data_IF_658099982053
#
_entry.id   IF_658099982053
#
_cell.length_a   1.000
_cell.length_b   1.000
_cell.length_c   1.000
_cell.angle_alpha   90.00
_cell.angle_beta   90.00
_cell.angle_gamma   90.00
#
_symmetry.space_group_name_H-M   'P 1'
#
loop_
_entity.id
_entity.type
_entity.pdbx_description
1 polymer ?
#
# COMPACT_ATOMS: atom_id res chain seq x y z
N UNK A 1 9.35 -5.87 42.06
CA UNK A 1 9.64 -6.11 40.68
C UNK A 1 9.11 -5.39 39.37
N UNK A 2 10.17 -4.37 39.28
CA UNK A 2 9.76 -3.58 37.78
C UNK A 2 9.58 -4.20 36.08
N UNK A 3 8.46 -4.01 36.53
CA UNK A 3 7.80 -4.25 34.71
C UNK A 3 9.27 -4.23 33.76
N UNK A 4 9.76 -4.90 33.57
CA UNK A 4 10.77 -4.71 31.77
C UNK A 4 9.85 -4.19 30.88
N UNK A 5 9.75 -2.96 30.54
CA UNK A 5 8.67 -2.09 29.76
C UNK A 5 9.47 -2.74 28.37
N UNK A 6 8.80 -3.48 27.57
CA UNK A 6 9.01 -4.12 26.15
C UNK A 6 9.55 -2.71 25.41
N UNK A 7 10.63 -2.61 24.76
CA UNK A 7 10.97 -0.98 24.66
C UNK A 7 11.35 -1.40 22.81
N UNK A 8 10.63 -2.84 22.42
CA UNK A 8 10.85 -3.16 20.84
C UNK A 8 9.82 -3.64 20.35
N UNK A 9 9.78 -3.52 19.05
CA UNK A 9 8.10 -3.53 18.13
C UNK A 9 8.38 -5.35 18.45
N UNK A 10 7.30 -6.04 18.10
CA UNK A 10 7.32 -7.15 17.98
C UNK A 10 6.81 -8.08 16.85
N UNK A 11 7.25 -8.94 16.76
CA UNK A 11 6.96 -9.49 14.78
C UNK A 11 6.04 -10.81 15.25
N UNK A 12 5.18 -10.72 14.39
CA UNK A 12 4.68 -12.23 14.02
C UNK A 12 4.61 -12.34 13.14
N UNK A 13 5.38 -13.72 12.29
CA UNK A 13 5.74 -13.83 11.20
C UNK A 13 4.45 -14.59 10.58
N UNK A 14 4.02 -14.37 9.01
CA UNK A 14 3.01 -15.57 8.29
C UNK A 14 1.93 -15.95 8.82
N UNK A 15 1.65 -14.73 9.40
CA UNK A 15 -0.13 -15.02 9.89
C UNK A 15 -1.10 -15.19 9.18
N UNK A 16 -2.10 -15.83 9.00
CA UNK A 16 -3.25 -16.00 7.68
C UNK A 16 -3.85 -15.29 7.35
N UNK A 17 -4.18 -14.20 7.07
CA UNK A 17 -4.96 -13.06 6.76
C UNK A 17 -6.30 -13.93 5.86
N UNK A 18 -6.44 -14.27 5.08
CA UNK A 18 -7.13 -14.66 4.54
C UNK A 18 -7.06 -16.18 2.88
N UNK A 19 -7.88 -16.18 1.92
CA UNK A 19 -7.49 -17.40 0.85
C UNK A 19 -7.68 -16.45 -0.28
N UNK A 20 -6.99 -17.00 -1.43
CA UNK A 20 -6.71 -16.94 -2.27
C UNK A 20 -6.49 -17.46 -3.44
N UNK A 21 -7.06 -18.19 -4.66
CA UNK A 21 -6.59 -19.34 -5.56
C UNK A 21 -6.42 -20.17 -5.14
N UNK A 22 -7.28 -20.89 -4.10
CA UNK A 22 -7.52 -22.45 -3.26
C UNK A 22 -5.82 -22.15 -2.30
N UNK A 23 -5.41 -20.75 -2.22
CA UNK A 23 -4.16 -21.38 -1.12
C UNK A 23 -4.40 -20.16 -0.26
N UNK A 24 -3.85 -20.46 1.18
CA UNK A 24 -3.80 -19.32 2.35
C UNK A 24 -3.06 -17.98 2.03
N UNK A 25 -3.49 -16.74 2.06
CA UNK A 25 -2.61 -15.64 1.92
C UNK A 25 -1.81 -14.85 3.43
N UNK A 26 -0.72 -14.82 3.01
CA UNK A 26 -0.17 -14.28 4.72
C UNK A 26 0.48 -13.38 5.07
N UNK A 27 0.83 -12.30 5.82
CA UNK A 27 0.94 -11.32 6.37
C UNK A 27 2.29 -11.54 7.32
N UNK A 28 3.09 -10.63 7.87
CA UNK A 28 3.50 -10.28 9.06
C UNK A 28 3.49 -8.97 9.86
N UNK A 29 3.10 -9.17 10.88
CA UNK A 29 2.62 -7.81 11.92
C UNK A 29 4.00 -7.26 12.65
N UNK A 30 4.07 -6.13 13.26
CA UNK A 30 4.41 -5.63 13.40
C UNK A 30 4.40 -4.99 14.40
N UNK A 31 4.09 -5.10 15.36
CA UNK A 31 3.43 -5.06 16.76
C UNK A 31 4.02 -3.55 17.69
N UNK A 32 3.79 -2.70 17.55
CA UNK A 32 4.56 -1.09 18.47
C UNK A 32 4.74 -1.78 20.06
N UNK A 33 5.50 -0.83 20.66
CA UNK A 33 5.47 -0.86 22.08
C UNK A 33 4.39 -0.46 22.90
N UNK A 34 3.63 -0.83 23.76
CA UNK A 34 2.14 -0.57 24.23
C UNK A 34 2.55 1.27 25.06
N UNK A 35 3.93 1.44 25.57
CA UNK A 35 3.72 2.91 25.45
C UNK A 35 3.71 3.84 24.59
N UNK A 36 4.18 3.47 23.18
CA UNK A 36 3.87 4.52 22.31
C UNK A 36 2.72 4.39 21.22
N UNK A 37 2.11 2.74 21.56
CA UNK A 37 0.97 2.52 20.38
C UNK A 37 -0.05 3.88 20.11
N UNK A 38 -0.60 4.21 19.02
CA UNK A 38 -1.28 5.26 18.46
C UNK A 38 -2.70 5.11 17.63
N UNK A 39 -2.50 3.64 17.82
CA UNK A 39 -3.80 3.34 17.24
C UNK A 39 -4.05 3.33 15.59
N UNK A 40 -3.12 3.44 14.88
CA UNK A 40 -3.30 3.64 13.46
C UNK A 40 -2.43 2.27 12.95
N UNK A 41 -3.55 1.32 11.80
CA UNK A 41 -2.90 0.64 11.40
C UNK A 41 -2.13 0.93 10.38
N UNK A 42 -0.81 0.28 9.41
CA UNK A 42 -0.47 0.48 8.13
C UNK A 42 -0.07 -0.83 7.45
N UNK A 43 -1.19 -0.85 6.62
CA UNK A 43 -0.75 -1.85 5.53
C UNK A 43 0.19 -1.55 4.43
N UNK A 44 1.10 -2.62 4.46
CA UNK A 44 2.40 -2.38 3.54
C UNK A 44 2.40 -3.17 2.23
N UNK A 45 2.73 -3.38 1.02
CA UNK A 45 2.44 -3.87 0.23
C UNK A 45 3.45 -4.09 -0.67
N UNK A 46 4.17 -4.87 -1.16
CA UNK A 46 5.48 -4.70 -1.62
C UNK A 46 5.51 -4.64 -3.25
N UNK A 47 6.99 -4.05 -3.69
CA UNK A 47 6.73 -4.03 -5.16
C UNK A 47 6.96 -5.57 -6.01
N UNK A 48 7.88 -5.16 -7.47
CA UNK A 48 8.51 -6.51 -8.02
C UNK A 48 7.34 -6.80 -8.87
N UNK A 49 6.94 -5.66 -9.91
CA UNK A 49 6.29 -5.99 -10.82
C UNK A 49 5.06 -6.55 -10.82
N UNK A 50 4.12 -6.79 -9.75
CA UNK A 50 3.32 -7.67 -9.63
C UNK A 50 4.09 -9.21 -9.69
N UNK A 51 5.15 -9.82 -10.36
CA UNK A 51 5.50 -10.67 -10.82
C UNK A 51 6.41 -11.41 -9.96
N UNK A 52 6.75 -10.64 -8.86
CA UNK A 52 7.65 -10.94 -8.23
C UNK A 52 7.90 -10.58 -6.74
N UNK A 53 8.70 -10.44 -5.52
CA UNK A 53 8.67 -9.87 -4.09
C UNK A 53 7.91 -10.94 -3.51
N UNK A 54 8.18 -10.07 -1.64
CA UNK A 54 7.03 -10.90 -1.02
C UNK A 54 7.13 -9.77 0.76
N UNK A 55 6.08 -10.26 1.56
CA UNK A 55 5.87 -9.62 2.75
C UNK A 55 7.26 -8.95 3.20
N UNK A 56 8.95 -9.40 3.24
CA UNK A 56 9.76 -9.26 3.78
C UNK A 56 10.15 -8.11 3.70
N UNK A 57 10.24 -7.84 2.22
CA UNK A 57 10.87 -6.34 1.42
C UNK A 57 10.52 -5.14 2.30
N UNK A 58 9.51 -5.45 3.17
CA UNK A 58 9.08 -4.41 4.01
C UNK A 58 9.02 -3.74 5.12
N UNK A 59 9.89 -5.28 5.78
CA UNK A 59 10.50 -5.30 7.40
C UNK A 59 10.81 -4.02 7.73
N UNK A 60 11.90 -3.14 6.72
CA UNK A 60 12.59 -2.18 7.12
C UNK A 60 11.39 -1.34 8.06
N UNK A 61 10.32 -0.71 6.98
CA UNK A 61 9.26 -0.44 7.61
C UNK A 61 8.50 -0.26 8.37
N UNK A 62 7.85 -1.79 8.66
CA UNK A 62 8.02 -2.64 9.35
C UNK A 62 7.86 -1.75 10.93
N UNK A 63 9.77 -1.92 11.30
CA UNK A 63 10.24 -2.05 12.26
C UNK A 63 10.52 -0.44 12.52
N UNK A 64 10.82 0.26 11.54
CA UNK A 64 10.60 1.91 11.49
C UNK A 64 9.64 2.38 12.22
N UNK A 65 8.43 2.50 11.46
CA UNK A 65 6.96 2.54 11.63
C UNK A 65 6.30 2.11 12.92
N UNK A 66 6.50 0.74 13.46
CA UNK A 66 7.00 0.23 14.54
C UNK A 66 7.18 0.90 15.76
N UNK A 67 8.23 1.23 15.83
CA UNK A 67 8.97 2.14 16.73
C UNK A 67 8.45 3.45 17.02
N UNK A 68 7.41 4.24 16.34
CA UNK A 68 6.75 5.26 16.08
C UNK A 68 5.13 4.99 17.33
N UNK A 69 4.95 4.10 16.86
CA UNK A 69 3.68 3.34 17.60
C UNK A 69 2.69 3.21 16.51
N UNK A 70 3.25 2.68 15.56
CA UNK A 70 1.97 2.40 14.33
C UNK A 70 2.48 0.76 14.64
N UNK A 71 0.53 0.08 14.01
CA UNK A 71 0.98 -1.18 14.08
C UNK A 71 0.98 -1.70 12.42
N UNK A 72 2.30 -2.21 12.13
CA UNK A 72 2.25 -2.39 10.26
C UNK A 72 1.89 -4.17 10.54
N UNK A 73 1.09 -3.99 8.99
CA UNK A 73 1.06 -5.33 8.27
C UNK A 73 1.44 -5.41 6.98
N UNK A 74 2.70 -6.18 6.75
CA UNK A 74 2.84 -6.16 5.44
C UNK A 74 2.43 -7.78 4.86
N UNK A 75 1.88 -7.13 4.18
CA UNK A 75 1.08 -8.85 3.40
C UNK A 75 1.71 -8.88 1.55
N UNK A 76 1.46 -10.39 1.96
CA UNK A 76 1.37 -10.42 0.30
C UNK A 76 0.14 -10.20 -0.44
N UNK A 77 0.44 -11.21 -1.92
CA UNK A 77 -1.04 -11.37 -2.65
C UNK A 77 -0.36 -12.18 -4.08
N UNK A 78 -0.99 -12.74 -4.69
CA UNK A 78 -1.27 -13.70 -5.50
C UNK A 78 -0.19 -12.79 -6.73
N UNK A 79 1.06 -13.49 -6.87
CA UNK A 79 1.21 -13.11 -8.39
C UNK A 79 1.05 -13.17 -9.52
N UNK A 80 1.56 -12.65 -10.29
CA UNK A 80 1.39 -12.99 -12.13
C UNK A 80 1.41 -14.35 -12.45
N UNK A 81 2.20 -15.38 -11.88
CA UNK A 81 2.63 -16.09 -12.22
C UNK A 81 1.61 -17.73 -11.24
N UNK A 82 0.78 -17.02 -10.15
CA UNK A 82 -0.72 -17.72 -9.46
C UNK A 82 -1.64 -17.31 -10.43
N UNK A 83 -1.88 -16.06 -10.65
CA UNK A 83 -3.23 -15.09 -10.85
C UNK A 83 -2.78 -14.01 -11.84
N UNK A 84 -3.76 -14.02 -12.95
CA UNK A 84 -4.10 -12.27 -13.48
C UNK A 84 -4.92 -11.80 -12.85
N UNK A 85 -4.56 -10.36 -12.99
CA UNK A 85 -5.37 -9.18 -12.75
C UNK A 85 -7.03 -9.76 -13.29
N UNK A 86 -7.80 -9.54 -12.06
CA UNK A 86 -7.83 -8.38 -10.28
C UNK A 86 -7.01 -9.24 -9.32
N UNK A 87 -6.60 -10.92 -8.84
CA UNK A 87 -6.43 -11.58 -8.15
C UNK A 87 -5.38 -10.80 -7.51
N UNK A 88 -4.76 -9.44 -7.75
CA UNK A 88 -3.69 -9.01 -6.81
C UNK A 88 -4.86 -7.75 -6.27
N UNK A 89 -5.46 -6.83 -6.14
CA UNK A 89 -6.14 -6.16 -5.76
C UNK A 89 -7.25 -6.70 -4.81
N UNK A 90 -7.61 -8.04 -4.85
CA UNK A 90 -8.91 -8.66 -4.27
C UNK A 90 -7.78 -9.10 -3.38
N UNK A 91 -6.45 -9.32 -3.35
CA UNK A 91 -6.27 -10.12 -1.53
C UNK A 91 -5.78 -8.43 -1.45
N UNK A 92 -4.92 -7.98 -1.75
CA UNK A 92 -5.28 -6.22 -1.46
C UNK A 92 -6.17 -6.00 0.01
N UNK A 93 -7.37 -6.06 -0.89
CA UNK A 93 -8.30 -5.67 -0.28
C UNK A 93 -9.06 -6.69 0.84
N UNK A 94 -8.76 -7.96 0.58
CA UNK A 94 -9.25 -8.66 1.80
C UNK A 94 -7.82 -8.54 2.78
N UNK A 95 -6.89 -8.12 3.19
CA UNK A 95 -5.96 -8.13 3.96
C UNK A 95 -6.45 -6.45 4.75
N UNK A 96 -6.52 -5.54 3.91
CA UNK A 96 -7.37 -3.98 4.18
C UNK A 96 -8.34 -5.06 5.50
N UNK A 97 -9.38 -5.84 4.50
CA UNK A 97 -10.63 -6.12 5.47
C UNK A 97 -10.80 -7.26 6.44
N UNK A 98 -9.18 -8.15 6.67
CA UNK A 98 -8.63 -8.68 7.77
C UNK A 98 -8.18 -7.67 8.92
N UNK A 99 -7.46 -6.21 8.46
CA UNK A 99 -6.75 -5.68 9.63
C UNK A 99 -7.96 -4.84 10.13
N UNK A 100 -9.23 -4.53 9.85
CA UNK A 100 -10.08 -4.20 10.13
C UNK A 100 -10.89 -4.81 10.84
N UNK A 101 -11.62 -6.14 10.98
CA UNK A 101 -12.17 -7.40 11.39
C UNK A 101 -11.25 -7.92 12.86
N UNK A 102 -9.94 -7.94 12.66
CA UNK A 102 -8.98 -7.68 14.01
C UNK A 102 -8.74 -6.47 14.65
N UNK A 103 -9.46 -5.65 14.24
CA UNK A 103 -8.87 -3.70 15.13
C UNK A 103 -8.66 -3.92 15.91
N UNK A 104 -9.54 -4.42 17.26
CA UNK A 104 -9.41 -4.32 18.60
C UNK A 104 -8.19 -5.41 18.97
N UNK A 105 -7.54 -6.90 18.01
CA UNK A 105 -6.86 -7.68 18.64
C UNK A 105 -5.53 -7.19 18.37
N UNK A 106 -5.27 -6.19 16.96
CA UNK A 106 -4.38 -5.43 17.10
C UNK A 106 -4.02 -3.96 17.36
N UNK A 107 -4.87 -3.76 18.05
CA UNK A 107 -4.87 -2.45 18.96
C UNK A 107 -5.11 -0.88 17.61
N UNK A 108 -5.66 -1.22 17.03
CA UNK A 108 -5.69 -0.39 15.82
C UNK A 108 -7.72 0.16 15.58
N UNK A 109 -7.42 1.17 15.43
CA UNK A 109 -8.64 2.36 14.96
C UNK A 109 -9.27 1.55 13.62
N UNK A 110 -10.49 1.09 13.43
CA UNK A 110 -10.50 0.81 12.26
C UNK A 110 -11.22 1.55 11.53
N UNK A 111 -10.88 2.54 11.87
CA UNK A 111 -11.35 4.00 10.68
C UNK A 111 -10.06 4.93 10.89
N UNK A 112 -8.86 4.44 11.18
CA UNK A 112 -7.84 4.91 11.11
C UNK A 112 -6.48 4.06 10.21
N UNK A 113 -7.27 3.18 9.53
CA UNK A 113 -6.31 2.32 8.45
C UNK A 113 -5.55 2.87 7.20
N UNK A 114 -4.05 2.71 7.20
CA UNK A 114 -3.50 4.01 6.30
C UNK A 114 -3.17 2.47 5.23
N UNK A 115 -3.16 2.54 4.09
CA UNK A 115 -2.12 2.10 3.23
C UNK A 115 -1.10 2.49 2.21
N UNK A 116 0.05 1.58 2.43
CA UNK A 116 1.51 2.01 1.71
C UNK A 116 1.89 1.23 0.82
N UNK A 117 2.92 1.21 -0.53
CA UNK A 117 3.29 0.08 -0.58
C UNK A 117 4.13 1.14 -1.86
N UNK A 118 5.49 0.24 -2.56
CA UNK A 118 6.06 0.84 -3.40
C UNK A 118 6.02 0.06 -5.28
N UNK A 119 6.37 1.17 -5.84
CA UNK A 119 5.99 0.43 -7.48
C UNK A 119 4.86 -0.37 -7.53
N UNK A 120 5.10 -1.53 -7.37
CA UNK A 120 3.72 -2.48 -8.03
C UNK A 120 2.43 -2.67 -6.73
N UNK A 121 3.08 -2.65 -5.40
CA UNK A 121 2.86 -2.69 -4.37
C UNK A 121 1.93 -0.60 -4.10
N UNK A 122 2.67 0.07 -4.54
CA UNK A 122 1.94 1.89 -5.00
C UNK A 122 1.09 1.24 -5.56
N UNK A 123 1.08 0.93 -6.54
CA UNK A 123 0.29 0.84 -7.64
C UNK A 123 -1.69 0.08 -6.99
N UNK A 124 -0.74 -0.94 -6.36
CA UNK A 124 -1.90 -1.57 -5.66
C UNK A 124 -2.92 -0.69 -4.65
N UNK A 125 -1.99 -0.12 -3.66
CA UNK A 125 -2.26 0.98 -2.47
C UNK A 125 -2.90 1.96 -3.09
N UNK A 126 -2.63 2.98 -4.33
CA UNK A 126 -3.87 3.72 -4.79
C UNK A 126 -5.16 2.96 -5.72
N UNK A 127 -4.88 2.18 -5.94
CA UNK A 127 -6.09 0.95 -6.87
C UNK A 127 -7.52 1.07 -5.31
N UNK A 128 -6.31 0.42 -4.69
CA UNK A 128 -7.55 0.19 -2.93
C UNK A 128 -8.20 1.47 -2.50
N UNK A 129 -7.34 2.66 -2.75
CA UNK A 129 -7.71 3.34 -2.29
C UNK A 129 -9.02 4.50 -3.09
N UNK A 130 -8.65 4.46 -4.49
CA UNK A 130 -9.70 5.34 -5.14
C UNK A 130 -10.71 4.31 -5.64
N UNK A 131 -10.49 2.81 -5.94
CA UNK A 131 -11.41 1.92 -6.34
C UNK A 131 -12.31 1.02 -4.79
N UNK A 132 -12.80 2.24 -3.84
CA UNK A 132 -13.17 1.32 -2.93
C UNK A 132 -15.04 1.72 -3.54
N UNK A 133 -15.30 -0.03 -3.53
CA UNK A 133 -16.79 -0.32 -3.91
C UNK A 133 -16.84 -0.82 -5.30
N UNK A 134 -16.01 -0.92 -6.19
CA UNK A 134 -15.61 -1.57 -7.38
C UNK A 134 -15.63 -3.21 -7.15
N UNK A 135 -17.26 -3.56 -6.92
CA UNK A 135 -17.32 -4.98 -6.88
C UNK A 135 -16.80 -5.77 -7.22
N UNK A 136 -16.19 -5.83 -8.54
CA UNK A 136 -15.31 -6.68 -9.26
C UNK A 136 -13.92 -6.53 -8.96
N UNK A 137 -13.98 -5.94 -7.57
CA UNK A 137 -12.08 -6.03 -6.83
C UNK A 137 -12.39 -6.34 -5.62
N UNK A 138 -13.45 -6.68 -5.14
CA UNK A 138 -13.82 -6.87 -3.65
C UNK A 138 -13.25 -8.35 -3.39
N UNK A 139 -13.26 -8.99 -4.48
CA UNK A 139 -13.01 -10.65 -4.07
C UNK A 139 -13.50 -11.72 -2.87
N UNK A 140 -13.17 -12.84 -2.85
CA UNK A 140 -13.88 -13.61 -1.61
C UNK A 140 -12.81 -14.24 -0.83
N UNK A 141 -11.86 -13.64 -0.65
CA UNK A 141 -10.68 -14.33 0.00
C UNK A 141 -10.59 -14.28 1.85
N UNK A 142 -12.07 -13.63 2.01
CA UNK A 142 -12.44 -13.42 3.71
C UNK A 142 -13.19 -12.24 4.12
N UNK A 143 -13.41 -12.40 5.22
CA UNK A 143 -13.89 -11.21 5.68
C UNK A 143 -15.01 -10.15 5.06
N UNK A 144 -15.93 -10.93 4.36
CA UNK A 144 -17.05 -9.71 3.01
C UNK A 144 -17.61 -9.12 3.65
N UNK A 145 -18.19 -8.82 4.60
CA UNK A 145 -19.11 -7.98 5.68
C UNK A 145 -18.31 -6.56 5.95
N UNK A 146 -16.77 -6.81 5.69
CA UNK A 146 -15.84 -5.74 6.52
C UNK A 146 -15.91 -4.70 5.24
N UNK A 147 -15.59 -3.81 5.58
CA UNK A 147 -15.23 -2.70 4.42
C UNK A 147 -14.00 -2.70 4.52
N UNK A 148 -13.68 -2.33 2.70
CA UNK A 148 -11.90 -2.65 2.47
C UNK A 148 -11.23 -0.69 1.92
N UNK A 149 -11.70 -0.06 2.54
CA UNK A 149 -12.01 1.61 2.54
C UNK A 149 -10.70 1.69 3.41
N UNK A 150 -9.67 2.86 3.55
CA UNK A 150 -8.47 3.11 3.82
C UNK A 150 -8.61 5.01 3.94
N UNK A 151 -7.82 5.38 5.53
CA UNK A 151 -8.02 6.20 5.88
C UNK A 151 -7.37 7.47 5.20
N UNK A 152 -6.06 6.98 4.27
CA UNK A 152 -5.19 7.33 3.67
C UNK A 152 -4.24 6.34 2.74
N UNK A 153 -3.61 6.99 1.56
CA UNK A 153 -3.01 6.56 1.18
C UNK A 153 -1.05 6.42 0.60
N UNK A 154 -0.31 5.80 0.87
CA UNK A 154 1.38 6.87 0.32
C UNK A 154 1.49 5.36 -0.93
N UNK A 155 2.00 6.25 -1.19
CA UNK A 155 2.33 5.38 -2.70
C UNK A 155 3.72 5.70 -3.10
N UNK A 156 5.02 4.88 -3.46
CA UNK A 156 6.24 5.08 -3.64
C UNK A 156 6.38 5.17 -4.96
N UNK A 157 6.49 5.67 -5.94
CA UNK A 157 7.08 5.57 -7.72
C UNK A 157 5.95 4.67 -8.35
N UNK A 158 4.95 5.09 -8.17
CA UNK A 158 3.52 4.01 -8.39
C UNK A 158 3.68 4.21 -10.46
N UNK A 159 3.08 2.71 -10.85
CA UNK A 159 2.05 3.11 -11.87
C UNK A 159 1.28 3.08 -11.90
N UNK A 160 0.48 4.59 -12.59
CA UNK A 160 -1.24 5.93 -12.41
C UNK A 160 -2.11 5.20 -13.50
N UNK A 161 -1.21 5.37 -15.11
CA UNK A 161 -2.03 5.26 -16.15
C UNK A 161 -1.78 3.60 -17.47
N UNK A 162 -2.09 2.48 -16.59
CA UNK A 162 -1.43 1.63 -17.67
C UNK A 162 -1.71 1.73 -18.68
N UNK A 163 -3.01 1.77 -19.26
CA UNK A 163 -3.48 2.37 -20.56
C UNK A 163 -2.43 2.75 -21.65
N UNK A 164 -1.33 3.29 -20.74
CA UNK A 164 -0.69 4.57 -21.73
C UNK A 164 0.93 3.86 -22.12
N UNK A 165 1.13 2.77 -21.53
CA UNK A 165 2.07 2.22 -21.50
C UNK A 165 2.22 1.03 -22.11
N UNK A 166 3.52 0.50 -23.03
CA UNK A 166 3.77 -0.91 -23.42
C UNK A 166 4.86 -1.48 -22.62
N UNK A 167 4.79 -1.66 -20.99
CA UNK A 167 5.50 -2.23 -20.19
C UNK A 167 5.38 -3.60 -20.12
N UNK A 168 6.86 -4.07 -19.89
CA UNK A 168 7.16 -5.40 -20.21
C UNK A 168 6.32 -6.15 -18.99
N UNK A 169 5.64 -5.64 -17.71
CA UNK A 169 5.04 -6.42 -17.33
C UNK A 169 3.61 -6.65 -17.38
N UNK A 170 3.26 -5.47 -18.02
CA UNK A 170 1.73 -5.96 -18.43
C UNK A 170 1.09 -6.89 -18.81
N UNK A 171 1.75 -7.51 -20.05
CA UNK A 171 1.45 -9.10 -20.78
C UNK A 171 1.06 -10.01 -19.16
N UNK A 172 2.64 -9.94 -18.65
CA UNK A 172 2.03 -10.89 -17.25
C UNK A 172 1.26 -10.68 -16.40
N UNK A 173 0.72 -9.62 -16.05
CA UNK A 173 -0.38 -9.22 -15.20
C UNK A 173 -1.82 -9.37 -16.12
N UNK A 174 -2.14 -9.11 -17.12
CA UNK A 174 -3.36 -9.40 -17.90
C UNK A 174 -3.40 -10.39 -18.84
N UNK A 175 -2.22 -10.97 -19.01
CA UNK A 175 -2.58 -11.66 -20.45
C UNK A 175 -2.06 -11.01 -21.60
N UNK A 176 -1.60 -11.44 -22.92
CA UNK A 176 -1.69 -11.04 -23.70
C UNK A 176 -2.57 -10.07 -24.50
N UNK A 177 -2.70 -9.14 -24.99
CA UNK A 177 -3.95 -8.49 -25.81
C UNK A 177 -4.66 -8.32 -24.97
N UNK A 178 -4.89 -7.71 -24.04
CA UNK A 178 -5.93 -7.35 -22.75
C UNK A 178 -6.76 -6.25 -23.19
N UNK A 179 -7.80 -5.60 -23.35
CA UNK A 179 -8.50 -4.83 -23.83
C UNK A 179 -8.26 -3.36 -23.22
N UNK A 180 -7.81 -2.54 -23.91
CA UNK A 180 -7.32 -1.38 -23.38
C UNK A 180 -8.65 -0.74 -22.01
N UNK A 181 -9.58 -0.86 -22.01
CA UNK A 181 -10.65 -1.17 -21.37
C UNK A 181 -10.19 -1.26 -19.86
N UNK A 182 -9.46 -2.79 -19.65
CA UNK A 182 -9.24 -3.29 -18.29
C UNK A 182 -7.97 -2.75 -18.14
N UNK A 183 -7.10 -2.08 -19.38
CA UNK A 183 -5.72 -1.74 -18.54
C UNK A 183 -6.47 -0.37 -18.12
N UNK A 184 -7.34 0.62 -18.15
CA UNK A 184 -7.88 1.97 -17.78
C UNK A 184 -8.64 1.65 -16.73
N UNK A 185 -9.44 0.64 -16.89
CA UNK A 185 -10.00 0.21 -15.23
C UNK A 185 -9.43 -0.75 -14.28
N UNK A 186 -7.72 -1.17 -14.54
CA UNK A 186 -6.77 -1.18 -13.48
C UNK A 186 -5.85 0.15 -13.04
N UNK A 187 -5.88 1.43 -13.74
CA UNK A 187 -5.09 2.78 -14.13
C UNK A 187 -5.80 3.23 -12.77
N UNK A 188 -5.09 3.90 -11.22
CA UNK A 188 -5.54 4.45 -10.51
C UNK A 188 -5.97 5.66 -11.32
N UNK A 189 -5.29 6.76 -11.96
CA UNK A 189 -5.92 7.75 -12.87
C UNK A 189 -7.10 7.45 -12.81
N UNK A 190 -7.87 6.90 -12.90
CA UNK A 190 -9.83 6.08 -13.42
C UNK A 190 -10.28 6.58 -12.35
N UNK A 191 -9.40 6.84 -11.44
CA UNK A 191 -10.62 7.19 -10.08
C UNK A 191 -9.58 7.85 -9.05
N UNK A 192 -9.36 8.96 -9.68
CA UNK A 192 -8.95 10.28 -9.08
C UNK A 192 -10.50 11.45 -9.06
N UNK A 193 -11.14 11.20 -8.05
CA UNK A 193 -12.21 11.59 -7.82
C UNK A 193 -12.19 12.68 -6.35
N UNK A 194 -13.12 13.20 -6.11
CA UNK A 194 -12.93 13.73 -4.53
C UNK A 194 -13.36 12.80 -3.57
N UNK A 195 -14.09 11.49 -3.85
CA UNK A 195 -13.97 10.65 -2.55
C UNK A 195 -13.02 10.20 -2.18
N UNK A 196 -11.28 10.08 -3.36
CA UNK A 196 -10.29 9.44 -3.03
C UNK A 196 -9.69 9.81 -1.72
N UNK A 197 -9.51 8.90 -1.11
CA UNK A 197 -8.47 9.28 0.37
C UNK A 197 -7.06 10.57 0.42
N UNK A 198 -6.83 11.39 1.67
CA UNK A 198 -5.82 11.50 1.71
C UNK A 198 -4.44 11.21 0.81
N UNK A 199 -3.54 11.46 -0.07
CA UNK A 199 -2.59 10.73 -0.36
C UNK A 199 -1.14 11.63 -0.40
N UNK A 200 -0.49 10.52 0.08
CA UNK A 200 1.00 11.00 -0.36
C UNK A 200 1.69 10.19 -1.08
N UNK A 201 2.40 11.17 -2.26
CA UNK A 201 3.27 10.61 -3.34
C UNK A 201 4.66 10.90 -3.32
N UNK A 202 5.82 9.67 -3.02
CA UNK A 202 6.87 9.50 -3.22
C UNK A 202 8.00 9.58 -4.28
N UNK A 203 8.57 9.87 -5.45
CA UNK A 203 9.27 9.28 -6.26
C UNK A 203 10.69 9.98 -6.67
N UNK A 204 11.22 9.41 -7.34
CA UNK A 204 13.02 9.99 -7.70
C UNK A 204 12.68 10.36 -9.15
N UNK A 205 13.41 11.63 -9.60
CA UNK A 205 13.34 12.18 -10.42
C UNK A 205 14.30 11.56 -11.77
N UNK A 206 15.12 10.48 -10.96
CA UNK A 206 15.94 9.47 -12.08
C UNK A 206 15.46 8.45 -12.51
N UNK A 207 14.34 8.28 -12.19
CA UNK A 207 13.65 6.63 -12.34
C UNK A 207 13.16 6.52 -14.01
N UNK A 208 14.06 5.24 -14.54
CA UNK A 208 14.10 4.67 -15.48
C UNK A 208 13.23 3.76 -16.02
N UNK A 209 12.70 2.86 -14.41
CA UNK A 209 11.13 2.11 -14.85
C UNK A 209 9.83 2.67 -15.00
N UNK A 210 9.86 3.86 -13.52
CA UNK A 210 8.63 4.51 -14.12
C UNK A 210 8.84 5.68 -13.75
N UNK A 211 8.49 6.28 -14.98
CA UNK A 211 9.10 7.73 -14.95
C UNK A 211 7.92 8.48 -13.93
N UNK A 212 8.78 9.54 -13.47
CA UNK A 212 8.39 10.26 -12.26
C UNK A 212 6.95 11.52 -12.94
N UNK A 213 6.52 11.20 -14.02
CA UNK A 213 5.60 11.81 -14.99
C UNK A 213 4.47 11.30 -14.49
N UNK A 214 4.50 9.64 -13.79
CA UNK A 214 3.31 8.80 -13.32
C UNK A 214 2.71 9.25 -12.21
N UNK A 215 3.51 9.92 -10.87
CA UNK A 215 3.64 10.35 -9.96
C UNK A 215 2.63 11.98 -10.21
N UNK A 216 3.33 12.82 -10.80
CA UNK A 216 3.08 14.61 -11.43
C UNK A 216 1.47 13.98 -12.12
N UNK A 217 1.03 12.87 -12.55
CA UNK A 217 -0.20 13.00 -13.45
C UNK A 217 -1.26 12.72 -12.21
N UNK A 218 -0.61 11.61 -11.26
CA UNK A 218 -1.58 11.34 -10.13
C UNK A 218 -2.12 12.45 -8.91
N UNK A 219 -0.97 13.46 -8.56
CA UNK A 219 -0.59 14.30 -8.02
C UNK A 219 -1.86 15.30 -8.73
N UNK A 220 -1.43 15.89 -9.41
CA UNK A 220 -2.38 16.83 -10.64
C UNK A 220 -4.04 16.43 -10.56
N UNK A 221 -4.05 15.68 -10.88
CA UNK A 221 -5.21 14.88 -10.90
C UNK A 221 -6.30 14.39 -9.74
N UNK A 222 -5.38 14.03 -8.59
CA UNK A 222 -6.04 14.51 -7.16
C UNK A 222 -6.27 16.03 -6.82
N UNK A 223 -5.78 16.88 -6.94
CA UNK A 223 -5.29 17.73 -6.44
C UNK A 223 -6.74 18.80 -7.81
N UNK A 224 -6.53 18.42 -8.52
CA UNK A 224 -8.18 18.88 -9.66
C UNK A 224 -9.29 18.37 -8.75
N UNK A 225 -9.41 17.32 -8.40
CA UNK A 225 -10.51 16.72 -7.83
C UNK A 225 -10.77 17.54 -6.19
N UNK A 226 -9.74 18.16 -5.40
CA UNK A 226 -9.61 18.48 -4.15
C UNK A 226 -9.71 17.60 -3.14
N UNK A 227 -8.58 16.85 -3.74
CA UNK A 227 -8.06 15.48 -2.31
C UNK A 227 -6.79 16.46 -2.03
N UNK A 228 -6.62 16.03 -0.40
CA UNK A 228 -5.74 16.57 0.09
C UNK A 228 -4.37 15.61 -0.42
N UNK A 229 -3.37 16.46 -1.42
CA UNK A 229 -2.22 15.39 -1.87
C UNK A 229 -0.70 16.08 -2.05
N UNK A 230 -0.04 15.36 -1.71
CA UNK A 230 1.71 15.59 -1.68
C UNK A 230 2.25 15.09 -2.70
N UNK A 231 3.29 15.65 -2.67
CA UNK A 231 3.85 15.05 -4.11
C UNK A 231 5.46 15.50 -3.61
N UNK A 232 6.52 14.24 -3.05
CA UNK A 232 7.66 14.44 -2.76
C UNK A 232 8.54 14.16 -3.88
N UNK A 233 9.33 14.58 -4.69
CA UNK A 233 10.24 14.55 -5.43
C UNK A 233 11.61 14.45 -5.19
N UNK A 234 12.18 13.04 -4.64
CA UNK A 234 13.85 13.03 -4.60
C UNK A 234 14.59 13.58 -5.98
N UNK A 235 15.64 14.45 -5.91
CA UNK A 235 16.09 14.99 -6.68
C UNK A 235 17.56 13.53 -7.18
N UNK A 236 17.28 13.42 -8.28
CA UNK A 236 18.84 12.22 -9.12
C UNK A 236 18.71 10.88 -8.15
N UNK A 237 17.18 10.46 -7.78
CA UNK A 237 16.97 9.27 -7.56
C UNK A 237 16.05 8.63 -8.22
N UNK A 238 16.68 6.98 -8.59
CA UNK A 238 16.48 6.27 -9.27
C UNK A 238 15.39 5.20 -8.76
N UNK A 239 14.38 4.10 -9.22
CA UNK A 239 13.71 3.48 -9.20
C UNK A 239 14.30 2.66 -7.77
N UNK A 240 13.42 2.47 -6.90
CA UNK A 240 13.88 1.45 -5.54
C UNK A 240 14.54 2.09 -4.16
N UNK A 241 14.52 3.66 -4.96
CA UNK A 241 15.98 4.56 -4.02
C UNK A 241 15.70 4.57 -2.34
N UNK A 242 14.59 3.99 -1.60
CA UNK A 242 14.38 4.08 -0.28
C UNK A 242 14.54 2.49 0.01
N UNK A 243 15.05 1.79 -0.74
CA UNK A 243 16.21 0.53 -0.33
C UNK A 243 17.33 0.91 0.04
N UNK A 244 17.81 2.26 0.16
CA UNK A 244 18.65 2.72 1.44
C UNK A 244 19.02 2.82 2.18
N UNK A 245 19.17 2.69 3.59
CA UNK A 245 18.69 2.99 4.90
C UNK A 245 18.33 4.43 5.07
N UNK A 246 19.29 5.35 5.18
CA UNK A 246 19.44 6.59 4.64
C UNK A 246 18.23 7.77 4.45
N UNK A 247 17.76 6.97 2.95
CA UNK A 247 16.70 7.65 2.27
C UNK A 247 15.52 6.96 2.96
N UNK A 248 15.81 5.51 2.82
CA UNK A 248 14.25 4.98 3.84
C UNK A 248 13.60 5.63 5.01
N UNK A 249 14.62 5.67 6.01
CA UNK A 249 14.54 6.69 7.38
C UNK A 249 13.90 8.39 7.05
N UNK A 250 14.39 8.73 5.98
CA UNK A 250 14.06 10.34 5.29
C UNK A 250 12.84 9.73 4.92
N UNK A 251 12.07 8.71 3.93
CA UNK A 251 10.95 8.73 3.64
C UNK A 251 9.76 8.16 4.83
N UNK A 252 10.78 7.75 5.63
CA UNK A 252 9.22 7.69 6.77
C UNK A 252 9.22 8.67 7.85
N UNK A 253 10.21 9.52 7.81
CA UNK A 253 9.82 10.90 8.90
C UNK A 253 8.51 11.39 7.34
N UNK A 254 8.88 11.16 6.40
CA UNK A 254 7.93 12.44 5.44
C UNK A 254 6.39 11.39 5.86
N UNK A 255 6.33 10.30 5.82
CA UNK A 255 4.85 9.45 5.87
C UNK A 255 4.65 9.56 7.73
N UNK A 256 5.56 9.95 8.31
CA UNK A 256 4.85 10.27 9.58
C UNK A 256 4.39 11.68 9.75
N UNK A 257 5.08 12.69 9.03
CA UNK A 257 4.76 14.20 9.65
C UNK A 257 2.98 13.81 8.52
N UNK A 258 3.32 13.12 7.50
CA UNK A 258 1.96 13.16 6.26
C UNK A 258 0.74 12.77 7.79
N UNK A 259 0.76 11.63 8.11
CA UNK A 259 0.05 10.83 9.06
C UNK A 259 -0.77 11.52 10.18
N UNK A 260 0.15 12.40 10.65
CA UNK A 260 -0.34 13.44 11.97
C UNK A 260 -1.20 14.24 11.21
N UNK A 261 -0.91 15.02 10.25
CA UNK A 261 -1.82 15.70 9.97
C UNK A 261 -2.96 14.84 9.22
N UNK A 262 -3.61 14.49 8.69
CA UNK A 262 -4.28 13.92 8.09
C UNK A 262 -5.19 12.71 8.80
N UNK A 263 -4.46 11.58 9.31
CA UNK A 263 -4.95 10.76 10.04
C UNK A 263 -5.13 11.17 11.60
N UNK A 264 -4.44 11.80 12.45
CA UNK A 264 -4.26 11.89 13.44
C UNK A 264 -4.99 13.36 13.80
N UNK A 265 -4.78 13.74 12.93
CA UNK A 265 -5.38 15.63 13.08
C UNK A 265 -4.17 16.17 14.22
N UNK A 266 -3.29 16.62 14.51
CA UNK A 266 -2.51 17.21 15.01
C UNK A 266 -1.65 18.01 14.33
#
# INVERSE_FOLDING_TARGET
MTAIVQDRVTTREGVVFGTGGGRELRCDIYEPPAAVKNGIGILLIHGGGWSQGDRSQLKGYGVLLGRRGYTCIASEYRLTGEALWPAQIEDVKCAIRYVRANAAELGVDPDRLVISGNSAGGHLSLMAGGAGGVAGFEGSGGHADTSSNVAAVISFYPPTGLERRSWGGLPALFGKGAPEATLRGASPLTYATSSFPPTLLIHGNKDEVVPEAEATRMYEALNAAGVPVELHMFAGRPHGFDADPKLGRQCAEIMLSFMDRFVLGR
#
